data_IF_765067683099
#
_entry.id   IF_765067683099
#
_cell.length_a   1.000
_cell.length_b   1.000
_cell.length_c   1.000
_cell.angle_alpha   90.00
_cell.angle_beta   90.00
_cell.angle_gamma   90.00
#
_symmetry.space_group_name_H-M   'P 1'
#
loop_
_entity.id
_entity.type
_entity.pdbx_description
1 polymer ?
#
# COMPACT_ATOMS: atom_id res chain seq x y z
N UNK A 1 -14.02 9.01 -9.34
CA UNK A 1 -13.88 9.16 -8.34
C UNK A 1 -13.38 8.16 -7.20
N UNK A 2 -11.92 9.08 -6.57
CA UNK A 2 -11.85 7.86 -5.55
C UNK A 2 -12.03 8.18 -4.11
N UNK A 3 -12.87 7.36 -3.31
CA UNK A 3 -12.50 7.61 -1.22
C UNK A 3 -11.28 6.95 -0.85
N UNK A 4 -11.14 8.06 0.56
CA UNK A 4 -10.07 7.81 1.00
C UNK A 4 -10.59 6.90 2.13
N UNK A 5 -9.55 5.78 2.39
CA UNK A 5 -10.15 4.89 3.49
C UNK A 5 -8.52 4.95 4.74
N UNK A 6 -9.18 4.52 5.39
CA UNK A 6 -8.06 4.63 7.13
C UNK A 6 -8.37 3.76 7.98
N UNK A 7 -7.26 3.66 8.24
CA UNK A 7 -7.29 2.68 9.48
C UNK A 7 -7.11 3.39 10.73
N UNK A 8 -8.45 3.43 11.71
CA UNK A 8 -8.00 3.97 13.20
C UNK A 8 -7.41 3.65 13.94
N UNK A 9 -7.67 2.28 14.00
CA UNK A 9 -7.01 1.14 15.14
C UNK A 9 -5.59 1.59 15.09
N UNK A 10 -5.00 1.42 16.68
CA UNK A 10 -3.63 0.91 17.05
C UNK A 10 -2.94 -0.42 17.11
N UNK A 11 -4.10 -1.09 16.85
CA UNK A 11 -3.27 -2.58 16.87
C UNK A 11 -3.09 -2.94 15.63
N UNK A 12 -1.12 -3.40 16.02
CA UNK A 12 -0.58 -4.11 14.21
C UNK A 12 -1.96 -5.71 14.05
N UNK A 13 -1.81 -5.93 12.72
CA UNK A 13 -2.52 -6.86 11.93
C UNK A 13 -1.78 -7.59 12.00
N UNK A 14 -1.94 -9.34 12.41
CA UNK A 14 -1.58 -10.70 12.02
C UNK A 14 -1.00 -10.65 10.91
N UNK A 15 0.58 -11.03 9.84
CA UNK A 15 1.19 -11.19 9.36
C UNK A 15 2.15 -12.32 9.00
N UNK A 16 1.70 -13.70 8.76
CA UNK A 16 2.42 -14.62 7.97
C UNK A 16 3.23 -14.97 6.94
N UNK A 17 3.38 -13.97 6.10
CA UNK A 17 4.18 -14.17 4.98
C UNK A 17 5.74 -13.42 5.09
N UNK A 18 6.29 -12.93 4.16
CA UNK A 18 7.73 -12.42 4.51
C UNK A 18 7.70 -11.47 3.78
N UNK A 19 7.76 -10.19 4.39
CA UNK A 19 7.13 -9.25 3.63
C UNK A 19 8.66 -8.14 4.36
N UNK A 20 9.17 -7.83 3.32
CA UNK A 20 10.97 -7.12 3.57
C UNK A 20 10.59 -5.64 2.50
N UNK A 21 11.41 -4.57 2.86
CA UNK A 21 11.74 -3.63 2.17
C UNK A 21 12.44 -3.82 1.02
N UNK A 22 12.29 -3.55 -0.40
CA UNK A 22 13.15 -3.51 -1.23
C UNK A 22 14.10 -2.51 -1.48
N UNK A 23 14.91 -2.91 -2.36
CA UNK A 23 15.94 -2.20 -2.18
C UNK A 23 16.18 -1.94 -3.81
N UNK A 24 16.90 -0.74 -4.77
CA UNK A 24 17.46 -0.64 -5.66
C UNK A 24 17.48 -2.09 -6.69
N UNK A 25 17.87 -3.09 -5.69
CA UNK A 25 18.15 -4.32 -7.19
C UNK A 25 16.93 -5.15 -7.75
N UNK A 26 15.78 -4.50 -7.16
CA UNK A 26 14.65 -5.41 -7.50
C UNK A 26 13.50 -3.94 -8.36
N UNK A 27 14.99 -2.89 -8.83
CA UNK A 27 13.98 -2.28 -9.67
C UNK A 27 13.70 -2.62 -10.95
N UNK A 28 14.03 -4.03 -11.45
CA UNK A 28 14.03 -4.23 -13.15
C UNK A 28 12.56 -4.91 -12.35
N UNK A 29 12.00 -5.58 -11.29
CA UNK A 29 11.46 -6.28 -11.20
C UNK A 29 10.04 -5.09 -11.47
N UNK A 30 10.19 -3.88 -10.38
CA UNK A 30 9.12 -3.30 -10.23
C UNK A 30 8.88 -3.01 -11.77
N UNK A 31 9.73 -2.58 -12.70
CA UNK A 31 9.98 -2.17 -14.41
C UNK A 31 8.96 -2.95 -15.10
N UNK A 32 8.86 -4.06 -14.89
CA UNK A 32 8.25 -5.37 -15.29
C UNK A 32 7.19 -4.79 -14.83
N UNK A 33 6.31 -4.59 -13.95
CA UNK A 33 5.09 -5.41 -12.97
C UNK A 33 4.63 -3.73 -12.89
N UNK A 34 4.85 -2.57 -13.21
CA UNK A 34 4.25 -1.31 -12.53
C UNK A 34 4.93 -0.18 -13.44
N UNK A 35 3.42 0.14 -14.67
CA UNK A 35 4.30 1.16 -15.75
C UNK A 35 3.59 2.50 -14.82
N UNK A 36 3.19 2.85 -14.04
CA UNK A 36 2.72 3.95 -13.86
C UNK A 36 3.74 5.09 -13.23
N UNK A 37 5.01 4.81 -12.64
CA UNK A 37 6.13 5.73 -12.48
C UNK A 37 7.00 5.27 -13.13
N UNK A 38 8.04 6.15 -13.63
CA UNK A 38 9.55 6.20 -14.62
C UNK A 38 10.07 5.75 -13.59
N UNK A 39 11.57 5.35 -14.17
CA UNK A 39 12.54 4.45 -13.74
C UNK A 39 13.39 5.37 -12.48
N UNK A 40 13.38 6.20 -13.11
CA UNK A 40 13.66 7.45 -11.96
C UNK A 40 12.86 7.97 -10.43
N UNK A 41 11.40 7.84 -10.73
CA UNK A 41 10.91 8.13 -9.81
C UNK A 41 10.51 6.28 -8.82
N UNK A 42 10.40 5.08 -9.62
CA UNK A 42 10.70 3.67 -8.54
C UNK A 42 12.00 3.96 -8.29
N UNK A 43 13.33 4.72 -8.80
CA UNK A 43 14.67 4.32 -7.92
C UNK A 43 14.09 5.23 -6.95
N UNK A 44 13.89 6.55 -6.88
CA UNK A 44 14.15 7.29 -5.76
C UNK A 44 12.75 6.60 -4.30
N UNK A 45 11.75 5.93 -4.80
CA UNK A 45 11.04 5.27 -3.69
C UNK A 45 12.28 4.23 -3.18
N UNK A 46 12.16 3.27 -4.35
CA UNK A 46 13.51 2.22 -3.52
C UNK A 46 14.05 2.93 -2.53
N UNK A 47 15.33 3.92 -2.85
CA UNK A 47 16.32 4.30 -2.17
C UNK A 47 15.52 5.03 -1.14
N UNK A 48 14.69 5.25 -0.71
CA UNK A 48 13.82 5.97 0.45
C UNK A 48 13.02 5.06 1.53
N UNK A 49 12.99 3.62 0.82
CA UNK A 49 12.49 2.42 2.05
C UNK A 49 11.00 2.48 1.68
N UNK A 50 10.54 3.07 0.88
CA UNK A 50 8.89 3.34 0.83
C UNK A 50 8.36 2.21 0.09
N UNK A 51 9.26 0.75 -0.31
CA UNK A 51 8.26 0.16 -0.84
C UNK A 51 8.68 -1.57 -0.49
N UNK A 52 8.19 -2.41 -0.23
CA UNK A 52 8.01 -3.50 0.32
C UNK A 52 7.27 -4.72 -0.51
N UNK A 53 8.06 -5.89 -0.54
CA UNK A 53 8.53 -6.74 -1.42
C UNK A 53 7.62 -8.13 -0.30
N UNK A 54 6.78 -8.90 -0.95
CA UNK A 54 6.70 -10.37 -0.27
C UNK A 54 7.40 -11.38 -1.08
N UNK A 55 7.58 -12.61 -0.44
CA UNK A 55 8.89 -12.70 -0.84
C UNK A 55 8.55 -15.03 -0.79
N UNK A 56 8.65 -15.55 -1.66
CA UNK A 56 8.37 -16.77 -1.61
C UNK A 56 9.87 -17.43 -1.99
N UNK A 57 10.09 -18.48 -1.30
CA UNK A 57 11.68 -19.06 -1.74
C UNK A 57 12.68 -17.91 -2.31
N UNK A 58 13.04 -17.13 -1.51
CA UNK A 58 13.44 -15.77 -1.79
C UNK A 58 13.49 -15.17 -2.88
N UNK A 59 12.19 -15.55 -3.60
CA UNK A 59 11.56 -14.21 -4.89
C UNK A 59 10.48 -13.78 -4.62
N UNK A 60 10.68 -12.47 -5.04
CA UNK A 60 9.70 -11.36 -5.27
C UNK A 60 8.30 -12.33 -5.79
N UNK A 61 7.08 -12.22 -5.69
CA UNK A 61 6.09 -12.32 -5.96
C UNK A 61 5.14 -11.35 -5.82
N UNK A 62 4.85 -10.27 -5.38
CA UNK A 62 4.49 -9.78 -4.79
C UNK A 62 5.28 -7.94 -4.25
N UNK A 63 4.15 -6.47 -4.19
CA UNK A 63 5.09 -5.72 -4.03
C UNK A 63 3.65 -4.77 -2.83
N UNK A 64 4.10 -3.51 -2.18
CA UNK A 64 2.97 -2.82 -1.75
C UNK A 64 4.07 -1.67 -1.60
N UNK A 65 3.49 -0.19 -1.80
CA UNK A 65 4.09 0.92 -1.52
C UNK A 65 3.57 2.11 -1.20
N UNK A 66 4.40 3.17 -0.63
CA UNK A 66 3.98 4.30 -0.17
C UNK A 66 4.47 5.62 -1.01
N UNK A 67 3.26 6.23 -1.57
CA UNK A 67 3.21 7.61 -2.28
C UNK A 67 3.66 8.42 -1.73
N UNK A 68 4.32 9.99 -2.08
CA UNK A 68 5.02 10.63 -1.69
C UNK A 68 3.94 11.04 -0.94
N UNK A 69 3.00 11.71 -0.55
CA UNK A 69 2.00 12.14 0.30
C UNK A 69 1.97 11.33 1.55
N UNK A 70 1.90 9.78 1.45
CA UNK A 70 1.94 8.80 2.72
C UNK A 70 0.79 8.46 2.58
N UNK A 71 0.28 8.20 1.73
CA UNK A 71 -1.00 7.04 1.21
C UNK A 71 -0.19 5.87 0.99
N UNK A 72 -1.04 4.41 0.71
CA UNK A 72 -0.79 3.18 0.78
C UNK A 72 -0.85 3.13 -0.76
N UNK A 73 -0.43 2.38 -1.69
CA UNK A 73 -0.46 1.93 -2.83
C UNK A 73 0.54 1.09 -3.74
N UNK A 74 0.57 1.51 -4.80
CA UNK A 74 1.85 0.57 -5.45
C UNK A 74 0.97 -0.84 -5.07
N UNK A 75 0.00 -1.48 -5.27
CA UNK A 75 0.00 -2.62 -4.54
C UNK A 75 -0.31 -3.84 -6.14
N UNK A 76 0.68 -4.40 -5.78
CA UNK A 76 0.72 -5.78 -6.92
C UNK A 76 0.97 -7.21 -6.63
N UNK A 77 0.41 -8.06 -7.12
CA UNK A 77 0.46 -9.48 -6.74
C UNK A 77 0.48 -10.43 -8.42
N UNK A 78 1.83 -10.76 -8.24
CA UNK A 78 2.03 -11.67 -9.97
C UNK A 78 0.83 -12.56 -10.05
N UNK A 79 0.23 -12.61 -11.23
CA UNK A 79 -1.49 -13.26 -11.42
C UNK A 79 -1.40 -14.62 -11.18
N UNK A 80 0.26 -15.44 -11.01
CA UNK A 80 0.16 -16.98 -10.54
C UNK A 80 -0.33 -17.00 -8.82
N UNK A 81 0.16 -15.77 -8.52
CA UNK A 81 0.32 -16.22 -6.56
C UNK A 81 -1.35 -15.34 -6.32
N UNK A 82 -2.30 -14.93 -6.87
CA UNK A 82 -3.48 -14.46 -6.43
C UNK A 82 -4.85 -14.97 -6.02
N UNK A 83 -5.38 -14.45 -5.27
CA UNK A 83 -5.98 -15.32 -4.65
C UNK A 83 -5.98 -16.29 -3.26
N UNK A 84 -4.53 -15.63 -2.99
CA UNK A 84 -3.92 -16.52 -1.89
C UNK A 84 -3.61 -15.25 -0.55
N UNK A 85 -4.43 -14.66 -0.38
CA UNK A 85 -4.24 -13.14 0.76
C UNK A 85 -2.74 -12.72 0.53
N UNK A 86 -2.53 -13.08 -0.17
CA UNK A 86 -0.90 -12.08 -0.46
C UNK A 86 -0.77 -10.39 -0.54
N UNK A 87 -2.35 -10.61 -1.32
CA UNK A 87 -2.50 -8.79 -1.22
C UNK A 87 -2.74 -7.93 0.31
N UNK A 88 -3.60 -9.42 0.98
CA UNK A 88 -4.18 -8.63 2.57
C UNK A 88 -2.51 -8.28 3.24
N UNK A 89 -1.88 -9.82 2.98
CA UNK A 89 -0.49 -9.63 3.60
C UNK A 89 0.47 -8.80 3.52
N UNK A 90 0.40 -7.90 2.14
CA UNK A 90 1.11 -6.98 2.12
C UNK A 90 0.95 -5.54 2.52
N UNK A 91 -0.85 -5.53 2.27
CA UNK A 91 -0.95 -4.10 3.15
C UNK A 91 -0.99 -4.08 4.24
N UNK A 92 -1.43 -5.54 5.30
CA UNK A 92 -1.30 -5.72 6.68
C UNK A 92 0.04 -5.00 6.95
N UNK A 93 1.42 -5.83 6.76
CA UNK A 93 2.36 -5.34 6.28
C UNK A 93 2.84 -3.78 6.74
N UNK A 94 2.25 -3.27 5.47
CA UNK A 94 2.58 -1.39 5.40
C UNK A 94 1.75 -0.88 6.75
N UNK A 95 0.74 -1.17 6.79
CA UNK A 95 -0.03 -0.51 7.76
C UNK A 95 1.13 -0.57 9.57
N UNK A 96 0.99 -1.92 9.54
CA UNK A 96 2.11 -1.91 10.54
C UNK A 96 3.35 -1.50 10.81
N UNK A 97 4.21 -0.99 9.49
CA UNK A 97 5.43 -0.45 9.41
C UNK A 97 4.30 0.62 10.15
N UNK A 98 3.75 1.54 9.19
CA UNK A 98 3.18 2.99 9.57
C UNK A 98 2.98 3.30 10.89
N UNK A 99 2.28 2.17 11.96
CA UNK A 99 1.84 2.51 12.73
C UNK A 99 2.92 2.44 13.53
N UNK A 100 3.68 1.52 13.29
CA UNK A 100 5.13 2.14 14.18
C UNK A 100 6.17 3.18 14.00
N UNK A 101 5.88 4.09 12.89
CA UNK A 101 6.44 5.02 12.97
C UNK A 101 5.45 6.30 13.35
N UNK A 102 3.93 6.18 13.90
CA UNK A 102 3.31 7.02 14.20
C UNK A 102 2.66 7.52 13.87
N UNK A 103 2.87 6.97 12.63
CA UNK A 103 0.69 7.51 11.57
C UNK A 103 -0.09 6.67 11.37
N UNK A 104 -0.88 7.55 10.84
CA UNK A 104 -1.99 6.71 10.63
C UNK A 104 -2.28 5.75 8.94
N UNK A 105 -2.36 4.88 8.77
CA UNK A 105 -2.15 4.55 7.62
C UNK A 105 -3.60 4.77 6.95
N UNK A 106 -3.42 5.13 5.52
CA UNK A 106 -4.41 5.58 4.76
C UNK A 106 -3.88 4.91 2.99
N UNK A 107 -5.44 5.19 2.80
CA UNK A 107 -5.20 4.81 1.09
C UNK A 107 -6.82 5.60 0.07
N UNK A 108 -6.42 5.57 -0.88
CA UNK A 108 -6.96 5.90 -1.83
C UNK A 108 -8.02 4.71 -2.85
N UNK A 109 -8.94 4.55 -2.42
CA UNK A 109 -9.81 3.22 -3.60
C UNK A 109 -10.61 4.15 -4.50
N UNK A 110 -10.79 3.60 -5.86
CA UNK A 110 -11.55 4.46 -6.89
C UNK A 110 -13.47 3.72 -6.35
N UNK A 111 -13.81 4.25 -6.38
CA UNK A 111 -15.37 3.56 -6.35
C UNK A 111 -16.09 2.40 -7.15
N UNK A 112 -15.51 2.68 -8.30
CA UNK A 112 -16.07 1.18 -9.05
C UNK A 112 -15.00 0.06 -8.76
N UNK A 113 -13.63 0.09 -8.01
CA UNK A 113 -12.96 -1.07 -7.76
C UNK A 113 -13.78 -1.70 -6.21
N UNK A 114 -14.35 -2.83 -6.76
CA UNK A 114 -14.95 -3.25 -5.62
C UNK A 114 -13.96 -4.08 -4.43
N UNK A 115 -13.16 -4.89 -5.82
CA UNK A 115 -12.00 -6.13 -4.95
C UNK A 115 -11.47 -5.08 -3.62
N UNK A 116 -11.03 -3.87 -4.22
CA UNK A 116 -9.67 -2.92 -3.23
C UNK A 116 -10.70 -2.38 -2.03
N UNK A 117 -11.80 -2.44 -2.45
CA UNK A 117 -13.02 -1.59 -1.20
C UNK A 117 -13.20 -3.26 0.32
N UNK A 118 -13.40 -4.29 -0.87
CA UNK A 118 -13.63 -5.33 0.26
C UNK A 118 -12.45 -5.66 0.76
N UNK A 119 -10.99 -5.24 0.09
CA UNK A 119 -9.76 -5.68 1.04
C UNK A 119 -9.61 -4.79 2.09
N UNK A 120 -10.08 -3.13 2.25
CA UNK A 120 -10.13 -2.71 2.83
C UNK A 120 -10.83 -2.60 4.20
N UNK A 121 -12.21 -2.95 3.59
CA UNK A 121 -13.33 -3.69 4.86
C UNK A 121 -12.37 -5.03 5.82
N UNK A 122 -11.83 -5.58 4.84
CA UNK A 122 -11.75 -7.16 5.40
C UNK A 122 -10.65 -6.52 6.66
N UNK A 123 -9.74 -5.62 6.26
CA UNK A 123 -8.64 -4.93 7.25
C UNK A 123 -8.68 -4.05 8.26
N UNK A 124 -10.06 -4.00 8.05
CA UNK A 124 -10.39 -2.72 9.40
C UNK A 124 -10.40 -1.43 8.92
N UNK A 125 -10.42 -0.62 7.30
CA UNK A 125 -10.51 0.56 7.32
C UNK A 125 -11.78 1.27 7.16
N UNK A 126 -11.66 1.96 7.40
CA UNK A 126 -12.91 2.80 7.40
C UNK A 126 -13.16 3.60 5.87
N UNK A 127 -13.94 3.87 4.87
CA UNK A 127 -14.50 4.68 4.29
C UNK A 127 -14.51 6.43 4.55
N UNK A 128 -13.95 7.45 4.11
CA UNK A 128 -14.40 8.60 5.00
C UNK A 128 -15.82 8.88 4.02
N UNK A 129 -16.62 9.51 4.24
CA UNK A 129 -17.82 9.76 4.23
C UNK A 129 -18.15 10.58 2.90
N UNK A 130 -16.87 11.56 2.99
CA UNK A 130 -17.18 12.70 2.15
C UNK A 130 -15.55 12.19 0.74
N UNK A 131 -15.83 13.13 0.07
CA UNK A 131 -14.42 12.62 -1.23
C UNK A 131 -13.66 13.13 -0.97
N UNK A 132 -12.16 13.07 -1.82
CA UNK A 132 -11.06 13.55 -1.49
C UNK A 132 -10.85 14.64 -1.43
N UNK A 133 -11.87 15.61 -2.10
CA UNK A 133 -11.81 16.96 -1.95
C UNK A 133 -12.10 17.60 -0.58
N UNK A 134 -12.87 16.82 -0.08
CA UNK A 134 -13.01 17.12 1.21
C UNK A 134 -12.28 16.55 2.50
N UNK A 135 -11.57 15.72 2.16
CA UNK A 135 -10.06 15.15 2.69
C UNK A 135 -9.22 16.59 2.84
N UNK A 136 -9.25 17.19 1.72
CA UNK A 136 -7.61 17.98 1.33
C UNK A 136 -8.28 19.34 2.04
N UNK A 137 -9.72 19.89 1.75
CA UNK A 137 -9.98 20.80 2.88
C UNK A 137 -10.16 20.44 4.50
N UNK A 138 -10.28 19.45 4.81
CA UNK A 138 -9.94 18.98 6.36
C UNK A 138 -8.56 19.11 6.77
N UNK A 139 -7.50 19.01 6.17
CA UNK A 139 -6.05 18.82 6.19
C UNK A 139 -5.50 20.36 6.62
N UNK A 140 -5.99 21.04 5.71
CA UNK A 140 -5.30 21.84 5.90
C UNK A 140 -5.56 23.30 7.03
N UNK A 141 -6.56 23.13 7.91
CA UNK A 141 -6.75 24.29 8.94
C UNK A 141 -5.37 23.04 10.02
N UNK A 142 -5.44 22.53 9.95
CA UNK A 142 -4.44 21.33 10.72
C UNK A 142 -3.18 21.78 10.79
N UNK A 143 -2.58 22.43 9.85
CA UNK A 143 -1.17 22.85 9.67
C UNK A 143 -1.17 23.98 10.47
#
# INVERSE_FOLDING_TARGET
CCRQWVYTRKEALPVKADVRRLTTEYLSFLQSNYSILSEQELTERLESGAIYGLFIDQEPVGFIGEHEEGSMGMLFVLPEYRGQGFAKALESSLINFTLQKGFTPFCQVEEENGASQRLQEALGLYAAKDSLWWMEAEAEPEL
#
